data_IF_106005331939
#
_entry.id   IF_106005331939
#
_cell.length_a   1.000
_cell.length_b   1.000
_cell.length_c   1.000
_cell.angle_alpha   90.00
_cell.angle_beta   90.00
_cell.angle_gamma   90.00
#
_symmetry.space_group_name_H-M   'P 1'
#
loop_
_entity.id
_entity.type
_entity.pdbx_description
1 polymer ?
#
# COMPACT_ATOMS: atom_id res chain seq x y z
N UNK A 1 -40.56 13.81 -13.03
CA UNK A 1 -39.64 15.09 -12.05
C UNK A 1 -38.50 13.96 -11.09
N UNK A 2 -37.52 13.56 -11.96
CA UNK A 2 -36.55 12.77 -11.21
C UNK A 2 -35.02 13.58 -11.02
N UNK A 3 -34.82 13.19 -9.37
CA UNK A 3 -33.65 14.12 -8.46
C UNK A 3 -32.24 14.09 -9.18
N UNK A 4 -31.66 14.94 -9.45
CA UNK A 4 -30.24 14.79 -10.26
C UNK A 4 -29.15 14.04 -9.82
N UNK A 5 -28.82 13.58 -10.61
CA UNK A 5 -27.88 12.40 -10.30
C UNK A 5 -26.57 13.40 -9.62
N UNK A 6 -26.10 13.26 -8.35
CA UNK A 6 -24.96 13.52 -7.19
C UNK A 6 -24.03 12.48 -7.35
N UNK A 7 -24.25 12.24 -8.06
CA UNK A 7 -22.86 10.98 -8.53
C UNK A 7 -21.64 11.52 -9.55
N UNK A 8 -21.96 12.25 -10.36
CA UNK A 8 -21.05 12.69 -11.14
C UNK A 8 -19.79 13.71 -10.95
N UNK A 9 -20.34 14.80 -9.47
CA UNK A 9 -19.76 16.10 -8.57
C UNK A 9 -18.86 15.22 -7.82
N UNK A 10 -19.02 14.17 -7.19
CA UNK A 10 -18.74 13.76 -5.69
C UNK A 10 -17.18 12.95 -6.93
N UNK A 11 -17.37 12.01 -7.79
CA UNK A 11 -16.60 11.52 -8.69
C UNK A 11 -15.41 13.04 -9.26
N UNK A 12 -15.81 13.88 -9.53
CA UNK A 12 -15.15 14.96 -10.52
C UNK A 12 -14.27 15.89 -9.10
N UNK A 13 -14.79 15.44 -8.00
CA UNK A 13 -14.17 16.41 -6.60
C UNK A 13 -13.27 15.49 -6.59
N UNK A 14 -13.23 14.49 -5.93
CA UNK A 14 -12.65 13.32 -5.59
C UNK A 14 -10.99 12.92 -6.76
N UNK A 15 -11.26 12.76 -7.79
CA UNK A 15 -10.22 12.89 -8.84
C UNK A 15 -9.46 14.16 -9.23
N UNK A 16 -9.91 14.98 -8.85
CA UNK A 16 -9.31 16.51 -8.65
C UNK A 16 -9.09 16.77 -7.21
N UNK A 17 -9.17 15.95 -6.13
CA UNK A 17 -8.49 16.20 -4.81
C UNK A 17 -7.10 15.32 -4.69
N UNK A 18 -7.31 14.15 -5.37
CA UNK A 18 -6.51 12.91 -5.42
C UNK A 18 -5.15 13.41 -6.56
N UNK A 19 -5.83 13.94 -7.66
CA UNK A 19 -4.71 14.80 -8.61
C UNK A 19 -3.72 15.79 -7.90
N UNK A 20 -4.54 16.85 -7.12
CA UNK A 20 -3.68 17.72 -6.23
C UNK A 20 -3.21 17.59 -5.29
N UNK A 21 -3.61 16.55 -4.06
CA UNK A 21 -2.33 15.53 -3.68
C UNK A 21 -1.52 14.52 -3.95
N UNK A 22 -1.44 14.18 -5.14
CA UNK A 22 -0.15 13.64 -5.70
C UNK A 22 0.83 14.34 -6.49
N UNK A 23 0.21 15.78 -6.74
CA UNK A 23 1.44 16.89 -7.41
C UNK A 23 1.87 17.55 -6.03
N UNK A 24 1.19 17.48 -4.68
CA UNK A 24 1.69 18.20 -3.18
C UNK A 24 2.79 16.89 -2.69
N UNK A 25 2.72 15.67 -2.77
CA UNK A 25 3.26 14.23 -2.57
C UNK A 25 4.82 14.59 -3.85
N UNK A 26 4.57 15.00 -4.74
CA UNK A 26 5.31 14.93 -5.94
C UNK A 26 6.86 16.08 -5.47
N UNK A 27 6.40 17.21 -5.16
CA UNK A 27 7.08 18.33 -4.59
C UNK A 27 7.96 17.80 -3.71
N UNK A 28 7.14 17.67 -2.02
CA UNK A 28 7.48 16.95 -1.11
C UNK A 28 8.29 16.22 -1.27
N UNK A 29 8.04 15.01 -2.41
CA UNK A 29 9.39 14.10 -2.21
C UNK A 29 10.14 14.76 -2.65
N UNK A 30 10.65 15.14 -3.89
CA UNK A 30 12.08 16.28 -4.18
C UNK A 30 12.31 16.81 -3.05
N UNK A 31 12.12 17.36 -2.16
CA UNK A 31 12.37 17.97 -1.03
C UNK A 31 13.22 17.38 -0.31
N UNK A 32 12.46 16.14 -0.12
CA UNK A 32 12.97 15.39 1.22
C UNK A 32 13.77 14.20 0.67
N UNK A 33 14.06 14.14 -0.70
CA UNK A 33 14.99 13.52 -1.28
C UNK A 33 16.44 14.63 -1.33
N UNK A 34 16.45 15.58 -1.62
CA UNK A 34 16.94 16.90 -1.41
C UNK A 34 17.99 16.83 -0.21
N UNK A 35 16.87 16.70 1.08
CA UNK A 35 17.53 16.48 2.14
C UNK A 35 18.14 15.34 2.96
N UNK A 36 18.26 14.31 1.94
CA UNK A 36 18.35 13.24 2.45
C UNK A 36 17.04 12.44 3.99
N UNK A 37 15.92 13.22 3.92
CA UNK A 37 14.87 12.47 4.58
C UNK A 37 14.25 11.45 4.63
N UNK A 38 14.72 10.15 4.36
CA UNK A 38 14.69 9.00 3.99
C UNK A 38 13.32 8.54 4.36
N UNK A 39 13.17 8.71 5.80
CA UNK A 39 11.91 8.24 6.55
C UNK A 39 10.73 9.03 5.79
N UNK A 40 10.93 9.75 5.69
CA UNK A 40 10.07 10.88 5.37
C UNK A 40 9.67 10.56 3.71
N UNK A 41 10.56 10.53 3.26
CA UNK A 41 10.50 9.91 1.44
C UNK A 41 9.62 8.43 0.96
N UNK A 42 9.79 7.74 2.21
CA UNK A 42 9.22 6.32 2.59
C UNK A 42 7.88 6.53 2.70
N UNK A 43 7.53 7.47 3.51
CA UNK A 43 6.10 7.74 4.33
C UNK A 43 5.56 8.18 3.28
N UNK A 44 5.81 9.43 2.45
CA UNK A 44 5.56 9.73 1.40
C UNK A 44 4.80 8.95 -0.21
N UNK A 45 6.14 8.36 -0.37
CA UNK A 45 6.18 7.08 -1.88
C UNK A 45 4.69 6.14 -1.13
N UNK A 46 4.25 5.36 0.44
CA UNK A 46 3.58 4.88 0.54
C UNK A 46 2.21 5.41 0.87
N UNK A 47 1.92 6.84 0.90
CA UNK A 47 0.77 7.62 0.40
C UNK A 47 0.95 7.53 -0.68
N UNK A 48 1.42 7.90 -1.60
CA UNK A 48 1.00 8.03 -3.22
C UNK A 48 0.59 6.56 -3.71
N UNK A 49 1.06 5.44 -3.01
CA UNK A 49 0.72 4.31 -3.71
C UNK A 49 -0.92 4.22 -3.17
N UNK A 50 -1.50 4.46 -2.50
CA UNK A 50 -2.49 4.29 -1.97
C UNK A 50 -3.47 5.36 -2.41
N UNK A 51 -3.01 6.51 -3.22
CA UNK A 51 -3.90 7.29 -4.30
C UNK A 51 -3.59 6.89 -5.20
N UNK A 52 -2.93 5.82 -5.82
CA UNK A 52 -2.54 5.39 -7.02
C UNK A 52 -3.70 3.91 -7.43
N UNK A 53 -3.46 3.35 -6.31
CA UNK A 53 -5.09 2.33 -5.94
C UNK A 53 -5.94 2.60 -5.81
N UNK A 54 -6.60 3.87 -5.76
CA UNK A 54 -8.11 4.23 -5.69
C UNK A 54 -8.21 4.60 -6.74
N UNK A 55 -7.44 4.92 -7.70
CA UNK A 55 -7.07 5.65 -8.93
C UNK A 55 -7.03 4.39 -10.05
N UNK A 56 -7.07 3.47 -9.42
CA UNK A 56 -7.27 2.25 -10.15
C UNK A 56 -5.52 2.31 -11.12
N UNK A 57 -3.68 2.92 -10.93
CA UNK A 57 -2.99 2.90 -11.40
C UNK A 57 -1.99 1.87 -10.73
N UNK A 58 -2.59 0.87 -10.93
CA UNK A 58 -1.88 -0.40 -9.60
C UNK A 58 -0.58 -0.23 -9.40
N UNK A 59 0.18 -0.04 -11.54
CA UNK A 59 1.48 -0.49 -11.60
C UNK A 59 2.14 0.59 -11.07
N UNK A 60 1.72 2.09 -10.75
CA UNK A 60 2.18 2.90 -10.17
C UNK A 60 2.31 2.44 -8.53
N UNK A 61 1.26 2.32 -8.20
CA UNK A 61 0.60 1.95 -6.86
C UNK A 61 2.18 0.45 -6.38
N UNK A 62 2.21 -0.26 -7.28
CA UNK A 62 3.11 -1.57 -6.95
C UNK A 62 4.57 -0.67 -7.08
N UNK A 63 4.51 0.06 -7.83
CA UNK A 63 6.43 0.87 -7.89
C UNK A 63 6.60 1.77 -6.49
N UNK A 64 5.18 2.54 -6.30
CA UNK A 64 5.35 3.03 -5.13
C UNK A 64 5.96 2.18 -3.97
N UNK A 65 4.99 1.72 -3.56
CA UNK A 65 5.05 0.51 -2.45
C UNK A 65 6.68 0.18 -2.83
N UNK A 66 6.91 -0.62 -3.31
CA UNK A 66 8.37 -1.64 -3.28
C UNK A 66 9.15 -0.18 -3.52
N UNK A 67 9.00 0.92 -4.04
CA UNK A 67 10.11 1.76 -3.27
C UNK A 67 10.20 2.30 -2.12
N UNK A 68 8.89 2.74 -1.49
CA UNK A 68 9.03 2.29 0.19
C UNK A 68 9.49 1.54 0.95
N UNK A 69 8.80 0.32 0.92
CA UNK A 69 9.97 -0.92 1.41
C UNK A 69 11.32 -0.82 1.19
N UNK A 70 11.73 -0.55 0.20
CA UNK A 70 13.39 -0.14 -0.21
C UNK A 70 14.01 0.35 0.67
N UNK A 71 13.52 1.56 1.09
CA UNK A 71 14.30 2.81 1.86
C UNK A 71 13.52 2.80 3.34
N UNK A 72 12.61 1.63 3.85
CA UNK A 72 12.24 1.56 5.32
C UNK A 72 13.50 0.35 5.68
N UNK A 73 13.59 -0.49 4.23
CA UNK A 73 15.02 -1.54 4.49
C UNK A 73 15.81 -1.05 4.90
N UNK A 74 16.34 0.05 4.32
CA UNK A 74 17.48 1.04 3.97
C UNK A 74 18.00 1.43 5.72
N UNK A 75 16.60 1.62 5.85
CA UNK A 75 16.76 2.90 7.61
C UNK A 75 16.22 1.89 8.78
N UNK A 76 16.34 0.18 7.96
CA UNK A 76 15.92 -0.33 9.34
C UNK A 76 14.30 -0.18 10.15
N UNK A 77 13.53 0.47 9.59
CA UNK A 77 11.97 0.75 9.63
C UNK A 77 11.22 -0.08 9.44
N UNK A 78 11.99 -1.77 10.54
CA UNK A 78 10.60 -2.51 10.36
C UNK A 78 9.18 -2.40 10.43
N UNK A 79 8.58 -1.74 11.49
CA UNK A 79 7.42 -1.13 11.46
C UNK A 79 6.88 -0.46 10.38
N UNK A 80 7.45 0.45 9.60
CA UNK A 80 7.35 0.86 8.12
C UNK A 80 7.08 -0.63 7.23
N UNK A 81 8.26 -1.26 6.87
CA UNK A 81 8.18 -2.46 6.19
C UNK A 81 7.04 -3.01 5.96
N UNK A 82 6.54 -3.39 7.57
CA UNK A 82 5.47 -4.59 7.71
C UNK A 82 4.34 -3.96 7.09
N UNK A 83 3.89 -2.78 7.29
CA UNK A 83 2.84 -2.08 7.11
C UNK A 83 2.92 -1.82 5.32
N UNK A 84 3.89 -1.49 5.01
CA UNK A 84 3.73 -1.23 3.20
C UNK A 84 3.89 -2.53 2.92
N UNK A 85 4.20 -3.11 3.10
CA UNK A 85 3.97 -5.07 2.72
C UNK A 85 2.55 -5.21 2.56
N UNK A 86 2.01 -5.44 4.01
CA UNK A 86 0.67 -5.68 4.02
C UNK A 86 -0.17 -4.88 3.03
N UNK A 87 0.03 -3.44 2.74
CA UNK A 87 -0.94 -3.06 1.95
C UNK A 87 -0.73 -3.04 0.25
N UNK A 88 0.85 -3.92 0.30
CA UNK A 88 0.92 -4.47 -1.24
C UNK A 88 0.38 -5.59 -1.24
N UNK A 89 -0.06 -6.54 -0.42
CA UNK A 89 -0.53 -7.86 -0.16
C UNK A 89 -1.93 -7.45 -0.41
N UNK A 90 -2.60 -6.34 -0.06
CA UNK A 90 -4.04 -5.90 -0.76
C UNK A 90 -4.11 -5.41 -2.15
N UNK A 91 -3.33 -4.53 -2.43
CA UNK A 91 -3.06 -4.19 -3.77
C UNK A 91 -3.03 -5.64 -4.79
N UNK A 92 -2.56 -6.55 -4.43
CA UNK A 92 -2.04 -7.98 -5.25
C UNK A 92 -3.55 -8.78 -5.17
N UNK A 93 -4.10 -8.48 -3.78
CA UNK A 93 -5.26 -9.88 -3.61
C UNK A 93 -6.35 -9.04 -4.25
N UNK A 94 -6.76 -7.90 -4.58
CA UNK A 94 -7.41 -6.62 -5.14
C UNK A 94 -7.50 -6.62 -6.36
N UNK A 95 -5.77 -7.54 -7.41
CA UNK A 95 -5.59 -7.50 -8.42
C UNK A 95 -6.14 -9.31 -8.86
N UNK A 96 -6.29 -9.93 -8.31
CA UNK A 96 -6.16 -11.39 -7.87
C UNK A 96 -5.16 -12.31 -8.27
N UNK A 97 -3.73 -11.79 -8.45
CA UNK A 97 -2.75 -11.79 -7.90
C UNK A 97 -2.27 -12.46 -6.41
N UNK A 98 -3.15 -13.93 -6.17
CA UNK A 98 -3.05 -14.40 -4.48
C UNK A 98 -1.42 -14.39 -4.40
N UNK A 99 -0.61 -15.43 -5.36
CA UNK A 99 0.65 -15.84 -4.73
C UNK A 99 1.55 -14.68 -4.45
N UNK A 100 1.37 -13.50 -5.12
CA UNK A 100 2.12 -12.42 -4.90
C UNK A 100 1.62 -11.67 -3.34
N UNK A 101 0.06 -11.69 -3.21
CA UNK A 101 -0.19 -11.35 -2.21
C UNK A 101 0.13 -12.18 -0.64
N UNK A 102 -0.05 -13.30 -1.37
CA UNK A 102 0.62 -14.32 0.11
C UNK A 102 2.37 -13.98 -0.02
N UNK A 103 3.09 -14.03 -1.08
CA UNK A 103 4.14 -13.85 -0.44
C UNK A 103 4.86 -12.52 0.15
N UNK A 104 3.86 -11.14 -0.16
CA UNK A 104 3.75 -10.51 0.67
C UNK A 104 3.35 -10.32 2.51
N UNK A 105 2.45 -11.21 2.60
CA UNK A 105 2.01 -11.45 4.24
C UNK A 105 3.15 -12.12 4.36
N UNK A 106 3.66 -13.34 4.23
CA UNK A 106 4.87 -14.04 4.99
C UNK A 106 5.59 -12.91 5.20
N UNK A 107 6.20 -12.53 4.68
CA UNK A 107 7.16 -11.41 4.47
C UNK A 107 6.39 -10.15 6.17
N UNK A 108 5.48 -10.12 6.07
CA UNK A 108 4.31 -9.42 7.35
C UNK A 108 4.81 -9.87 8.43
N UNK A 109 4.23 -11.32 8.54
CA UNK A 109 4.55 -12.17 9.52
C UNK A 109 5.57 -12.69 9.95
N UNK A 110 6.34 -12.21 9.14
CA UNK A 110 7.84 -12.88 10.05
C UNK A 110 8.59 -11.54 10.87
N UNK A 111 8.37 -10.52 9.96
CA UNK A 111 8.60 -8.35 10.25
C UNK A 111 8.30 -8.96 12.13
N UNK A 112 6.63 -8.71 12.06
CA UNK A 112 5.59 -8.70 13.38
C UNK A 112 6.67 -9.49 14.30
N UNK A 113 6.26 -10.53 13.93
CA UNK A 113 7.14 -11.63 15.10
C UNK A 113 8.45 -11.01 15.27
N UNK A 114 9.36 -10.78 14.56
CA UNK A 114 10.75 -10.14 15.15
C UNK A 114 10.60 -9.07 15.90
N UNK A 115 9.49 -8.34 15.73
CA UNK A 115 9.51 -7.37 16.08
C UNK A 115 8.58 -7.85 18.05
N UNK A 116 8.14 -8.73 18.09
CA UNK A 116 7.12 -9.37 18.93
C UNK A 116 5.73 -8.47 19.00
N UNK A 117 5.02 -8.19 17.45
CA UNK A 117 4.34 -7.99 17.55
C UNK A 117 2.89 -8.80 17.36
N UNK A 118 2.75 -9.84 18.26
CA UNK A 118 2.18 -11.17 18.43
C UNK A 118 0.55 -11.27 18.08
N UNK A 119 -0.17 -9.86 18.46
CA UNK A 119 -1.28 -9.31 18.36
C UNK A 119 -2.05 -9.04 17.08
N UNK A 120 -0.59 -8.09 15.60
CA UNK A 120 -0.84 -7.83 14.43
C UNK A 120 -0.39 -9.27 13.49
N UNK A 121 1.06 -9.94 14.59
CA UNK A 121 0.83 -10.91 13.46
C UNK A 121 -0.36 -12.32 13.27
N UNK A 122 -0.84 -12.25 14.52
CA UNK A 122 -2.15 -13.63 14.67
C UNK A 122 -2.82 -13.04 13.33
N UNK A 123 -3.25 -11.62 13.26
CA UNK A 123 -4.18 -11.03 12.35
C UNK A 123 -3.61 -11.29 10.84
N UNK A 124 -2.64 -11.12 10.74
CA UNK A 124 -2.18 -11.07 9.63
C UNK A 124 -1.60 -12.36 9.11
N UNK A 125 -1.42 -13.70 9.72
CA UNK A 125 -1.87 -14.91 9.84
C UNK A 125 -3.03 -15.19 9.35
N UNK A 126 -4.07 -14.86 9.81
CA UNK A 126 -5.64 -15.16 9.44
C UNK A 126 -5.85 -14.70 8.03
N UNK A 127 -5.44 -13.69 7.64
CA UNK A 127 -5.51 -13.22 6.55
C UNK A 127 -4.74 -14.02 5.28
N UNK A 128 -3.50 -14.60 5.11
CA UNK A 128 -2.23 -15.12 4.99
C UNK A 128 -3.38 -16.58 4.44
N UNK A 129 -3.50 -17.32 6.27
CA UNK A 129 -4.82 -18.24 5.80
C UNK A 129 -5.82 -18.04 5.01
N UNK A 130 -6.08 -17.17 5.14
CA UNK A 130 -7.48 -17.02 3.75
C UNK A 130 -7.31 -16.86 2.44
N UNK A 131 -6.33 -16.15 2.33
CA UNK A 131 -5.60 -16.02 0.85
C UNK A 131 -5.24 -17.45 0.40
N UNK A 132 -4.75 -18.62 1.04
CA UNK A 132 -3.67 -19.58 1.08
C UNK A 132 -5.48 -20.56 0.63
N UNK A 133 -6.34 -20.17 1.36
CA UNK A 133 -7.68 -21.00 1.20
C UNK A 133 -8.50 -20.73 -0.19
N UNK A 134 -8.28 -19.50 -0.75
CA UNK A 134 -8.79 -19.11 -1.82
C UNK A 134 -7.94 -19.95 -3.32
N UNK A 135 -6.96 -19.38 -2.95
CA UNK A 135 -6.27 -20.09 -3.96
C UNK A 135 -6.38 -21.52 -4.50
N UNK A 136 -6.18 -22.17 -3.27
CA UNK A 136 -6.32 -23.80 -3.32
C UNK A 136 -8.13 -23.69 -3.49
N UNK A 137 -8.82 -22.84 -3.80
CA UNK A 137 -10.37 -23.40 -4.03
C UNK A 137 -10.71 -23.20 -5.42
N UNK A 138 -9.25 -22.40 -5.92
CA UNK A 138 -9.15 -22.00 -7.51
C UNK A 138 -8.49 -22.83 -8.42
N UNK A 139 -8.36 -23.84 -7.96
CA UNK A 139 -7.08 -24.93 -8.34
C UNK A 139 -7.71 -25.95 -8.24
#
# INVERSE_FOLDING_TARGET
>A
MAKPIRVSGYHFHQLGDHSAALSQYETALQIQEEVDAQHDVAVTLNNMAGIYEELTQFQQAETAYQRSIALRQKIADGYGEGLTRYNLALLYQAQGRLEAAIHELQQVVELDEQLARLDLAAKDRAMLTQIQTELRARN
#
